data_IF_864507842580
#
_entry.id   IF_864507842580
#
_cell.length_a   1.000
_cell.length_b   1.000
_cell.length_c   1.000
_cell.angle_alpha   90.00
_cell.angle_beta   90.00
_cell.angle_gamma   90.00
#
_symmetry.space_group_name_H-M   'P 1'
#
loop_
_entity.id
_entity.type
_entity.pdbx_description
1 polymer ?
#
# COMPACT_ATOMS: atom_id res chain seq x y z
N UNK A 1 -7.12 -8.80 14.26
CA UNK A 1 -8.04 -9.94 14.37
C UNK A 1 -7.98 -10.61 13.00
N UNK A 2 -8.67 -9.83 12.01
CA UNK A 2 -9.02 -10.51 10.91
C UNK A 2 -8.27 -10.45 10.01
N UNK A 3 -7.09 -9.71 9.60
CA UNK A 3 -5.55 -10.33 9.09
C UNK A 3 -4.66 -11.17 9.45
N UNK A 4 -4.63 -11.72 10.84
CA UNK A 4 -4.05 -12.81 11.25
C UNK A 4 -5.04 -13.72 11.41
N UNK A 5 -6.27 -13.83 11.18
CA UNK A 5 -7.33 -14.82 10.78
C UNK A 5 -6.96 -15.24 9.33
N UNK A 6 -7.07 -14.31 8.25
CA UNK A 6 -6.65 -14.40 6.73
C UNK A 6 -5.17 -14.86 6.80
N UNK A 7 -3.55 -14.30 7.56
CA UNK A 7 -2.78 -14.69 7.28
C UNK A 7 -2.56 -16.67 7.82
N UNK A 8 -3.58 -17.05 8.71
CA UNK A 8 -3.52 -18.25 9.10
C UNK A 8 -2.57 -18.18 10.29
N UNK A 9 -2.71 -17.14 10.78
CA UNK A 9 -1.62 -16.84 12.59
C UNK A 9 -2.92 -17.20 13.65
N UNK A 10 -3.49 -17.48 13.57
CA UNK A 10 -4.62 -17.52 14.79
C UNK A 10 -4.83 -19.18 14.94
N UNK A 11 -4.27 -19.30 15.83
CA UNK A 11 -4.74 -21.18 16.44
C UNK A 11 -6.11 -21.70 16.17
N UNK A 12 -6.81 -22.99 15.93
CA UNK A 12 -8.06 -23.53 15.61
C UNK A 12 -9.12 -22.64 16.08
N UNK A 13 -9.02 -22.74 17.72
CA UNK A 13 -10.20 -22.25 18.53
C UNK A 13 -10.72 -20.78 17.98
N UNK A 14 -9.34 -19.86 18.04
CA UNK A 14 -9.34 -17.92 17.49
C UNK A 14 -10.27 -18.09 16.41
N UNK A 15 -9.87 -18.52 15.50
CA UNK A 15 -10.32 -18.95 13.94
C UNK A 15 -11.40 -19.41 13.55
N UNK A 16 -12.18 -20.77 14.85
CA UNK A 16 -13.19 -20.30 14.44
C UNK A 16 -14.04 -19.79 15.06
N UNK A 17 -13.72 -18.57 16.26
CA UNK A 17 -14.39 -17.69 16.76
C UNK A 17 -15.07 -16.46 15.87
N UNK A 18 -13.56 -16.66 14.98
CA UNK A 18 -13.81 -15.34 13.72
C UNK A 18 -14.86 -15.90 12.48
N UNK A 19 -14.71 -16.92 12.11
CA UNK A 19 -15.70 -17.64 11.22
C UNK A 19 -17.34 -17.31 11.82
N UNK A 20 -17.33 -17.86 13.02
CA UNK A 20 -18.95 -17.40 13.41
C UNK A 20 -19.19 -16.05 13.65
N UNK A 21 -18.81 -15.24 14.02
CA UNK A 21 -18.36 -13.96 14.06
C UNK A 21 -18.67 -13.49 12.48
N UNK A 22 -18.33 -13.93 11.54
CA UNK A 22 -18.09 -13.11 10.23
C UNK A 22 -19.39 -13.69 9.92
N UNK A 23 -19.48 -15.01 9.82
CA UNK A 23 -21.53 -15.84 9.69
C UNK A 23 -22.52 -14.82 9.94
N UNK A 24 -22.30 -14.01 11.20
CA UNK A 24 -23.50 -13.26 11.52
C UNK A 24 -23.44 -11.92 11.73
N UNK A 25 -22.52 -11.37 11.26
CA UNK A 25 -21.85 -9.87 10.77
C UNK A 25 -21.59 -9.26 8.97
N UNK A 26 -22.57 -9.03 8.49
CA UNK A 26 -22.45 -8.60 7.71
C UNK A 26 -21.63 -7.21 7.38
N UNK A 27 -21.17 -6.28 8.26
CA UNK A 27 -19.79 -5.34 8.00
C UNK A 27 -18.40 -6.07 8.18
N UNK A 28 -18.27 -7.11 8.90
CA UNK A 28 -17.22 -7.87 8.89
C UNK A 28 -16.71 -9.02 7.68
N UNK A 29 -17.95 -9.11 7.02
CA UNK A 29 -17.95 -10.55 6.02
C UNK A 29 -17.79 -9.59 4.56
N UNK A 30 -18.61 -8.44 4.44
CA UNK A 30 -17.90 -7.43 3.69
C UNK A 30 -16.27 -7.09 3.51
N UNK A 31 -15.84 -6.89 4.78
CA UNK A 31 -14.32 -6.56 5.11
C UNK A 31 -13.18 -7.81 4.56
N UNK A 32 -13.76 -8.91 5.06
CA UNK A 32 -13.13 -10.28 4.72
C UNK A 32 -12.93 -10.71 3.09
N UNK A 33 -14.38 -9.90 2.82
CA UNK A 33 -14.27 -10.21 1.49
C UNK A 33 -13.11 -9.62 0.61
N UNK A 34 -13.57 -8.22 0.74
CA UNK A 34 -12.61 -6.88 0.18
C UNK A 34 -11.23 -7.86 0.04
N UNK A 35 -10.45 -8.58 1.28
CA UNK A 35 -9.17 -8.83 1.62
C UNK A 35 -8.83 -9.48 1.19
N UNK A 36 -10.03 -11.02 1.48
CA UNK A 36 -9.84 -11.93 0.35
C UNK A 36 -9.10 -11.75 -0.88
N UNK A 37 -10.29 -10.85 -1.64
CA UNK A 37 -10.32 -10.07 -3.35
C UNK A 37 -8.66 -9.92 -3.44
N UNK A 38 -8.39 -8.97 -2.73
CA UNK A 38 -7.11 -8.46 -2.84
C UNK A 38 -5.63 -9.56 -2.75
N UNK A 39 -6.00 -10.58 -1.86
CA UNK A 39 -4.93 -11.45 -1.71
C UNK A 39 -5.03 -12.38 -2.87
N UNK A 40 -6.26 -13.03 -3.17
CA UNK A 40 -6.57 -13.59 -4.42
C UNK A 40 -5.52 -12.72 -5.64
N UNK A 41 -5.85 -11.67 -6.04
CA UNK A 41 -5.34 -11.09 -7.24
C UNK A 41 -3.39 -10.77 -6.98
N UNK A 42 -3.33 -10.66 -5.71
CA UNK A 42 -1.84 -10.27 -5.41
C UNK A 42 -1.18 -12.51 -5.42
N UNK A 43 -1.83 -12.85 -5.05
CA UNK A 43 -1.88 -14.14 -5.68
C UNK A 43 -1.64 -14.70 -6.93
N UNK A 44 -2.60 -14.16 -7.66
CA UNK A 44 -2.57 -14.24 -9.82
C UNK A 44 -1.07 -13.70 -10.19
N UNK A 45 -0.94 -12.61 -9.48
CA UNK A 45 0.10 -11.95 -10.17
C UNK A 45 1.28 -12.31 -9.74
N UNK A 46 1.82 -13.46 -8.75
CA UNK A 46 2.99 -13.98 -7.84
C UNK A 46 3.57 -14.99 -8.92
N UNK A 47 3.31 -14.65 -10.01
CA UNK A 47 4.02 -16.03 -11.07
C UNK A 47 5.32 -15.52 -11.22
N UNK A 48 6.26 -15.81 -9.83
CA UNK A 48 7.96 -16.25 -10.13
C UNK A 48 8.04 -16.47 -10.93
N UNK A 49 9.15 -15.75 -11.90
CA UNK A 49 9.69 -16.62 -13.13
C UNK A 49 11.09 -17.27 -12.61
N UNK A 50 10.69 -18.99 -12.74
CA UNK A 50 11.85 -19.71 -12.36
C UNK A 50 13.39 -19.85 -12.80
N UNK A 51 13.23 -18.98 -14.01
CA UNK A 51 14.68 -18.91 -14.36
C UNK A 51 15.24 -17.73 -14.18
N UNK A 52 14.82 -16.52 -13.27
CA UNK A 52 15.10 -15.38 -12.94
C UNK A 52 15.37 -16.28 -11.60
N UNK A 53 14.88 -17.30 -10.91
CA UNK A 53 15.25 -17.35 -9.68
C UNK A 53 16.11 -18.23 -9.18
N UNK A 54 16.70 -18.61 -10.49
CA UNK A 54 17.71 -19.84 -10.73
C UNK A 54 19.37 -18.85 -10.98
N UNK A 55 19.18 -17.86 -11.73
CA UNK A 55 20.24 -16.95 -11.56
C UNK A 55 20.40 -16.19 -10.24
N UNK A 56 19.24 -16.24 -9.72
CA UNK A 56 19.84 -15.20 -8.37
C UNK A 56 19.97 -16.89 -7.39
N UNK A 57 19.77 -18.16 -7.89
CA UNK A 57 20.25 -18.39 -6.57
C UNK A 57 22.27 -18.61 -7.38
N UNK A 58 22.28 -19.00 -8.84
CA UNK A 58 23.44 -18.99 -9.10
C UNK A 58 24.41 -17.97 -8.27
N UNK A 59 23.93 -16.90 -8.69
CA UNK A 59 24.43 -15.88 -8.74
C UNK A 59 25.34 -15.40 -6.74
N UNK A 60 24.26 -15.65 -5.99
CA UNK A 60 24.14 -16.04 -4.60
C UNK A 60 25.56 -17.03 -4.48
N UNK A 61 25.53 -18.35 -5.10
CA UNK A 61 26.55 -19.59 -5.12
C UNK A 61 27.93 -18.66 -5.37
N UNK A 62 27.70 -17.93 -6.63
CA UNK A 62 29.19 -17.59 -7.19
C UNK A 62 29.82 -16.22 -5.87
N UNK A 63 29.10 -15.64 -5.13
CA UNK A 63 29.34 -15.01 -4.04
C UNK A 63 29.73 -15.28 -2.51
N UNK A 64 29.56 -16.45 -2.59
CA UNK A 64 29.97 -17.49 -1.49
C UNK A 64 30.85 -18.19 -1.76
N UNK A 65 31.14 -18.41 -2.66
CA UNK A 65 32.65 -19.14 -3.24
C UNK A 65 33.75 -18.10 -3.01
N UNK A 66 33.06 -16.73 -3.66
CA UNK A 66 34.28 -15.77 -3.79
C UNK A 66 34.51 -15.57 -2.36
N UNK A 67 33.82 -15.32 -1.15
CA UNK A 67 33.94 -15.05 -0.10
C UNK A 67 35.07 -16.08 0.85
N UNK A 68 34.42 -16.97 0.41
CA UNK A 68 35.22 -18.12 0.93
C UNK A 68 36.34 -18.85 0.09
N UNK A 69 37.18 -18.01 -0.78
CA UNK A 69 38.71 -18.07 -1.13
C UNK A 69 38.96 -16.86 -0.59
N UNK A 70 39.82 -17.23 0.56
CA UNK A 70 40.37 -16.08 1.23
C UNK A 70 41.73 -15.30 0.23
N UNK A 71 41.87 -13.78 0.73
CA UNK A 71 42.66 -13.27 -0.44
C UNK A 71 44.40 -13.75 0.43
N UNK A 72 44.68 -14.74 0.13
CA UNK A 72 46.31 -15.35 0.51
C UNK A 72 46.36 -16.27 -0.20
N UNK A 73 47.35 -15.89 -0.98
CA UNK A 73 48.65 -16.75 -1.55
C UNK A 73 48.26 -17.20 -3.00
N UNK A 74 48.80 -16.93 -4.03
CA UNK A 74 50.46 -16.73 -4.39
C UNK A 74 50.70 -15.99 -5.41
N UNK A 75 51.58 -14.87 -5.32
CA UNK A 75 52.59 -14.48 -6.49
C UNK A 75 52.83 -12.96 -6.82
N UNK A 76 53.64 -12.22 -5.59
CA UNK A 76 54.72 -11.29 -6.01
C UNK A 76 55.77 -11.67 -6.02
N UNK A 77 56.66 -11.48 -7.43
CA UNK A 77 57.52 -9.66 -7.12
C UNK A 77 57.17 -9.70 -8.90
N UNK A 78 56.21 -8.36 -8.98
CA UNK A 78 56.12 -7.66 -10.15
C UNK A 78 57.30 -6.31 -9.85
N UNK A 79 58.08 -6.34 -10.48
CA UNK A 79 59.36 -5.53 -10.64
C UNK A 79 58.57 -4.23 -10.23
N UNK A 80 59.48 -3.03 -9.64
CA UNK A 80 58.70 -1.55 -9.48
C UNK A 80 58.46 -1.55 -11.27
N UNK A 81 57.90 -0.81 -11.62
CA UNK A 81 57.20 0.12 -12.81
C UNK A 81 58.43 1.21 -12.64
N UNK A 82 59.21 1.82 -13.10
CA UNK A 82 59.84 2.98 -13.03
C UNK A 82 58.89 4.26 -14.25
N UNK A 83 58.27 5.00 -13.46
CA UNK A 83 56.80 5.73 -14.72
C UNK A 83 56.12 6.09 -13.44
N UNK A 84 56.36 6.76 -12.44
CA UNK A 84 55.01 7.57 -11.84
C UNK A 84 55.35 9.03 -12.62
N UNK A 85 54.59 8.74 -13.74
CA UNK A 85 53.71 10.28 -14.62
C UNK A 85 52.74 10.37 -13.47
N UNK A 86 52.71 12.01 -12.94
CA UNK A 86 51.27 12.59 -12.42
C UNK A 86 50.26 12.85 -13.68
N UNK A 87 49.38 12.00 -12.89
CA UNK A 87 47.87 12.23 -13.75
C UNK A 87 47.56 13.94 -13.71
N UNK A 88 47.55 14.22 -15.26
CA UNK A 88 46.64 15.62 -15.41
C UNK A 88 45.36 15.74 -15.04
N UNK A 89 44.64 16.51 -14.72
CA UNK A 89 43.81 17.03 -14.34
C UNK A 89 43.21 16.95 -15.71
N UNK A 90 42.62 15.82 -16.40
CA UNK A 90 41.80 16.16 -17.75
C UNK A 90 39.93 16.04 -17.05
N UNK A 91 40.17 17.36 -17.66
CA UNK A 91 39.11 18.52 -17.21
C UNK A 91 37.55 17.63 -17.79
N UNK A 92 36.74 17.19 -16.87
CA UNK A 92 35.54 16.96 -16.48
C UNK A 92 34.60 17.05 -17.89
N UNK A 93 34.42 16.35 -19.15
CA UNK A 93 32.72 16.53 -19.84
C UNK A 93 31.95 17.14 -18.48
N UNK A 94 31.64 17.82 -18.63
CA UNK A 94 30.10 18.42 -18.07
C UNK A 94 28.88 17.97 -19.14
N UNK A 95 28.74 16.57 -18.97
CA UNK A 95 27.49 16.40 -19.97
C UNK A 95 26.10 17.02 -19.46
N UNK A 96 25.79 18.19 -20.59
CA UNK A 96 24.73 19.55 -19.93
C UNK A 96 23.76 18.22 -20.70
N UNK A 97 22.36 17.78 -19.50
CA UNK A 97 21.26 17.26 -19.65
C UNK A 97 20.79 18.14 -20.49
N UNK A 98 20.43 17.49 -21.92
CA UNK A 98 19.42 18.08 -22.58
C UNK A 98 18.36 18.30 -22.05
N UNK A 99 17.81 19.32 -22.16
CA UNK A 99 16.05 19.65 -21.05
C UNK A 99 15.61 19.01 -22.31
N UNK A 100 15.22 17.77 -22.43
CA UNK A 100 13.99 17.05 -23.45
C UNK A 100 12.61 17.62 -22.71
N UNK A 101 12.76 18.42 -23.42
CA UNK A 101 10.83 19.08 -23.43
C UNK A 101 9.81 17.61 -22.86
N UNK A 102 9.54 17.62 -21.86
CA UNK A 102 8.13 17.21 -21.36
C UNK A 102 7.33 17.27 -22.29
N UNK A 103 7.06 16.12 -23.43
CA UNK A 103 5.58 16.60 -23.91
C UNK A 103 4.54 16.19 -22.66
N UNK A 104 4.05 17.50 -23.20
CA UNK A 104 2.62 17.90 -21.69
C UNK A 104 1.58 16.94 -22.83
N UNK A 105 1.43 16.10 -22.05
CA UNK A 105 0.42 14.66 -22.21
C UNK A 105 -0.69 15.49 -21.54
N UNK A 106 -1.76 16.55 -22.68
CA UNK A 106 -2.71 16.66 -21.61
C UNK A 106 -3.40 15.44 -21.08
N UNK A 107 -3.96 15.59 -19.85
CA UNK A 107 -4.77 14.80 -19.28
C UNK A 107 -6.37 15.02 -20.00
N UNK A 108 -6.60 13.77 -20.22
CA UNK A 108 -7.61 13.91 -21.25
C UNK A 108 -8.75 12.99 -19.42
N UNK A 109 -9.78 14.38 -18.93
CA UNK A 109 -10.63 14.01 -18.55
C UNK A 109 -11.03 14.94 -17.01
N UNK A 110 -10.23 16.29 -17.26
CA UNK A 110 -10.95 17.56 -16.52
C UNK A 110 -12.82 17.74 -17.15
N UNK A 111 -13.52 16.88 -17.06
CA UNK A 111 -15.17 17.08 -17.38
C UNK A 111 -15.00 18.29 -16.12
N UNK A 112 -15.10 19.34 -17.14
CA UNK A 112 -15.43 21.09 -16.64
C UNK A 112 -16.95 20.71 -16.07
N UNK A 113 -16.84 20.84 -14.75
CA UNK A 113 -18.47 21.27 -13.99
C UNK A 113 -18.89 21.97 -14.31
N UNK A 114 -20.27 22.26 -15.40
CA UNK A 114 -20.82 24.00 -15.82
C UNK A 114 -20.95 24.36 -14.39
N UNK A 115 -20.74 24.95 -14.53
CA UNK A 115 -21.20 26.17 -13.21
C UNK A 115 -23.04 26.95 -14.17
N UNK A 116 -23.94 25.96 -13.87
CA UNK A 116 -25.03 25.86 -14.06
C UNK A 116 -25.86 26.60 -12.88
N UNK A 117 -25.86 27.97 -12.71
CA UNK A 117 -27.15 28.50 -11.83
C UNK A 117 -27.47 28.04 -10.23
N UNK A 118 -27.36 28.84 -9.75
CA UNK A 118 -27.36 29.23 -7.91
C UNK A 118 -28.77 28.78 -8.00
N UNK A 119 -29.27 27.63 -7.56
CA UNK A 119 -31.08 27.81 -6.42
C UNK A 119 -30.62 27.56 -4.64
N UNK A 120 -30.17 28.80 -4.31
CA UNK A 120 -29.93 29.11 -3.07
C UNK A 120 -31.62 29.03 -2.43
N UNK A 121 -32.09 27.44 -1.92
CA UNK A 121 -33.51 27.58 -0.85
C UNK A 121 -33.78 28.22 0.19
N UNK A 122 -33.87 29.38 0.36
CA UNK A 122 -33.60 29.81 1.75
C UNK A 122 -34.55 29.04 2.11
N UNK A 123 -33.53 28.76 3.49
CA UNK A 123 -34.83 28.16 4.87
C UNK A 123 -35.14 29.58 5.59
N UNK A 124 -36.82 29.50 5.46
CA UNK A 124 -37.43 30.48 6.12
C UNK A 124 -37.29 30.18 7.68
N UNK A 125 -36.24 30.79 8.54
CA UNK A 125 -37.06 30.83 9.80
C UNK A 125 -38.55 31.43 10.26
N UNK A 126 -39.00 30.46 10.83
CA UNK A 126 -39.99 31.36 11.89
C UNK A 126 -39.95 31.32 13.27
N UNK A 127 -39.81 31.51 14.04
CA UNK A 127 -40.26 31.39 15.22
C UNK A 127 -41.36 32.34 15.66
N UNK A 128 -41.76 32.41 16.65
CA UNK A 128 -41.95 31.81 17.81
C UNK A 128 -43.80 31.52 18.12
N UNK A 129 -43.94 31.00 19.15
CA UNK A 129 -45.37 30.74 20.01
C UNK A 129 -46.64 30.28 19.64
N UNK A 130 -47.00 29.17 20.55
CA UNK A 130 -48.54 29.77 20.42
C UNK A 130 -49.10 28.07 21.17
N UNK A 131 -49.42 28.13 22.70
CA UNK A 131 -49.73 26.94 23.08
C UNK A 131 -50.95 26.28 23.29
N UNK A 132 -50.37 24.89 23.37
CA UNK A 132 -52.15 23.99 23.10
C UNK A 132 -51.67 23.41 24.86
N UNK A 133 -52.21 23.70 25.78
CA UNK A 133 -53.13 23.10 26.77
C UNK A 133 -54.22 22.46 26.56
N UNK A 134 -54.04 21.13 27.16
CA UNK A 134 -54.97 20.10 27.39
C UNK A 134 -54.65 18.63 27.88
N UNK A 135 -54.20 18.15 28.68
CA UNK A 135 -55.11 18.11 30.03
C UNK A 135 -55.24 17.02 29.65
N UNK A 136 -55.47 15.71 30.69
CA UNK A 136 -56.14 14.65 31.04
C UNK A 136 -55.70 13.78 30.75
N UNK A 137 -55.13 12.11 31.54
CA UNK A 137 -55.05 11.82 33.00
C UNK A 137 -55.74 10.56 32.79
N UNK A 138 -55.10 9.82 33.90
CA UNK A 138 -55.54 8.24 34.49
C UNK A 138 -54.41 7.82 35.37
N UNK A 139 -54.63 8.26 36.89
CA UNK A 139 -54.44 7.74 37.61
C UNK A 139 -54.77 6.49 37.93
N UNK A 140 -54.65 5.14 38.30
CA UNK A 140 -54.78 4.09 39.81
C UNK A 140 -54.39 3.04 39.55
N UNK A 141 -53.68 2.53 40.63
CA UNK A 141 -53.86 1.36 41.59
C UNK A 141 -53.30 -0.36 41.20
N UNK A 142 -52.81 -1.24 41.60
CA UNK A 142 -52.66 -1.67 43.07
C UNK A 142 -51.30 -2.19 43.05
N UNK A 143 -50.33 -2.72 44.16
CA UNK A 143 -50.68 -3.63 45.34
C UNK A 143 -51.14 -4.82 45.16
N UNK A 144 -50.45 -6.07 45.67
CA UNK A 144 -50.99 -7.15 45.65
C UNK A 144 -49.62 -7.84 45.91
#
# INVERSE_FOLDING_TARGET
MLQSYLDGELDAPAAALVRTHVAECHRCARELAVYQRISEALAAHATIDEAVLDRLRDFAESLAERESREPGAEGAPQEPIPGTETVPPEAMPTETIPAEAMPNEAIPGTETIPAEAMETETVPGTAPGADRDADQGAVHKAGG
#
